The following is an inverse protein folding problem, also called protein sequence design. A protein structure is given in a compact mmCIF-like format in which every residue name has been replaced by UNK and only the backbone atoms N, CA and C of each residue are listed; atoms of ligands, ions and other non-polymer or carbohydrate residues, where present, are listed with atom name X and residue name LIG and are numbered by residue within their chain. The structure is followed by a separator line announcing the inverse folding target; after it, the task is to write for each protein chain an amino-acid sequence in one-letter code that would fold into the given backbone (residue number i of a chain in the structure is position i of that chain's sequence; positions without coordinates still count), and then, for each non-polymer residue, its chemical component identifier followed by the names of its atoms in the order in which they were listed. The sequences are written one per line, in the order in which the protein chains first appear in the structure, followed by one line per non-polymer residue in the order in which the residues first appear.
data_IF_345069249376
#
_entry.id   IF_345069249376
#
_cell.length_a   1.000
_cell.length_b   1.000
_cell.length_c   1.000
_cell.angle_alpha   90.00
_cell.angle_beta   90.00
_cell.angle_gamma   90.00
#
_symmetry.space_group_name_H-M   'P 1'
#
loop_
_entity.id
_entity.type
_entity.pdbx_description
1 polymer ?
#
# COMPACT_ATOMS: atom_id res chain seq x y z
N UNK A 1 2.98 9.20 -6.47
CA UNK A 1 2.80 9.95 -5.05
C UNK A 1 1.68 10.59 -4.60
N UNK A 2 1.90 10.42 -3.16
CA UNK A 2 0.43 10.66 -2.44
C UNK A 2 0.30 12.23 -2.30
N UNK A 3 -0.88 12.35 -3.25
CA UNK A 3 -1.56 13.76 -3.11
C UNK A 3 -2.14 14.29 -1.72
N UNK A 4 -2.52 13.85 -0.98
CA UNK A 4 -2.71 14.47 0.74
C UNK A 4 -1.80 15.44 1.26
N UNK A 5 -0.80 14.64 1.34
CA UNK A 5 0.43 14.53 1.77
C UNK A 5 0.98 15.90 1.37
N UNK A 6 1.14 15.81 -0.17
CA UNK A 6 1.89 16.62 -0.98
C UNK A 6 0.74 17.96 -0.90
N UNK A 7 -0.11 18.03 -0.91
CA UNK A 7 -1.15 18.92 -0.74
C UNK A 7 -0.70 19.60 0.79
N UNK A 8 -0.34 19.20 1.82
CA UNK A 8 -0.34 19.15 3.19
C UNK A 8 0.90 19.81 3.06
N UNK A 9 1.82 19.30 2.82
CA UNK A 9 3.37 20.00 2.38
C UNK A 9 3.23 21.47 2.13
N UNK A 10 3.05 21.33 0.47
CA UNK A 10 2.68 22.27 -0.68
C UNK A 10 2.30 23.68 0.42
N UNK A 11 0.74 23.23 1.34
CA UNK A 11 0.04 24.44 1.62
C UNK A 11 1.30 25.08 2.90
N UNK A 12 1.61 24.26 3.50
CA UNK A 12 2.78 25.17 4.87
C UNK A 12 3.54 25.37 4.18
N UNK A 13 4.57 25.43 2.62
CA UNK A 13 5.38 25.73 2.65
C UNK A 13 4.69 27.34 2.32
N UNK A 14 3.57 27.38 1.37
CA UNK A 14 2.97 28.68 1.23
C UNK A 14 2.70 29.51 2.05
N UNK A 15 2.33 28.91 3.05
CA UNK A 15 1.90 29.77 4.51
C UNK A 15 3.29 30.43 4.83
N UNK A 16 4.33 29.39 5.23
CA UNK A 16 5.68 29.41 5.49
C UNK A 16 6.40 30.73 4.88
N UNK A 17 6.49 30.62 3.85
CA UNK A 17 6.82 31.82 2.68
C UNK A 17 5.35 33.34 2.23
N UNK A 18 4.31 33.21 3.14
CA UNK A 18 3.69 33.96 2.80
C UNK A 18 3.76 33.96 1.43
N UNK A 19 3.20 33.46 -0.09
CA UNK A 19 2.80 33.65 -1.05
C UNK A 19 1.44 34.19 -0.97
N UNK A 20 1.14 35.29 -1.65
CA UNK A 20 2.04 35.48 -2.84
C UNK A 20 3.03 36.64 -2.98
N UNK A 21 3.64 37.02 -1.46
CA UNK A 21 4.26 38.19 -1.45
C UNK A 21 5.38 37.54 -1.99
N UNK A 22 6.11 36.43 -1.75
CA UNK A 22 7.46 35.75 -2.31
C UNK A 22 7.16 35.24 -4.09
N UNK A 23 6.02 36.13 -4.81
CA UNK A 23 5.89 35.40 -6.05
C UNK A 23 7.07 35.05 -6.80
N UNK A 24 7.97 35.01 -6.82
CA UNK A 24 9.67 34.37 -7.14
C UNK A 24 9.51 32.89 -6.82
N UNK A 25 8.75 32.42 -5.71
CA UNK A 25 9.04 31.22 -5.27
C UNK A 25 7.75 30.12 -5.51
N UNK A 26 7.78 28.93 -6.38
CA UNK A 26 7.11 28.28 -7.03
C UNK A 26 7.71 27.30 -6.12
N UNK A 27 6.22 26.63 -5.32
CA UNK A 27 6.21 25.41 -4.76
C UNK A 27 6.03 23.89 -5.76
N UNK A 28 6.50 23.04 -6.05
CA UNK A 28 6.24 22.22 -6.76
C UNK A 28 6.68 21.05 -6.23
N UNK A 29 6.49 19.68 -7.05
CA UNK A 29 7.00 18.48 -6.78
C UNK A 29 8.69 18.26 -6.95
N UNK A 30 9.76 19.23 -7.36
CA UNK A 30 10.95 18.99 -7.83
C UNK A 30 11.36 19.80 -6.78
N UNK A 31 10.86 21.40 -5.98
CA UNK A 31 11.26 22.12 -4.88
C UNK A 31 12.20 21.18 -3.87
N UNK A 32 13.08 22.11 -3.19
CA UNK A 32 14.19 21.14 -3.19
C UNK A 32 14.33 22.35 -1.76
N UNK A 33 13.51 21.52 -0.44
CA UNK A 33 13.00 22.08 0.95
C UNK A 33 13.55 22.60 1.26
N UNK A 34 15.03 22.10 1.85
CA UNK A 34 16.48 22.51 2.20
C UNK A 34 16.75 23.33 2.19
N UNK A 35 16.53 23.79 1.05
CA UNK A 35 17.59 24.98 0.00
C UNK A 35 16.57 26.45 -0.17
N UNK A 36 15.47 26.10 0.67
CA UNK A 36 14.29 27.26 0.20
C UNK A 36 15.26 28.11 1.45
N UNK A 37 14.94 29.62 0.91
CA UNK A 37 15.37 30.32 2.29
C UNK A 37 14.84 30.74 3.63
N UNK A 38 15.10 29.67 4.40
CA UNK A 38 14.67 29.63 5.98
C UNK A 38 14.96 30.35 6.74
N UNK A 39 14.01 31.10 7.30
CA UNK A 39 14.95 31.53 8.81
C UNK A 39 14.23 30.27 9.73
N UNK A 40 14.95 30.37 10.98
CA UNK A 40 14.82 28.83 11.99
C UNK A 40 13.74 29.00 12.34
N UNK A 41 13.01 30.91 12.48
CA UNK A 41 11.61 30.63 13.31
C UNK A 41 10.51 29.83 11.87
N UNK A 42 10.79 30.10 10.85
CA UNK A 42 9.59 29.71 9.78
C UNK A 42 10.15 28.19 10.00
N UNK A 43 11.16 27.62 9.69
CA UNK A 43 11.35 26.44 9.30
C UNK A 43 10.69 25.64 10.85
N UNK A 44 11.01 26.15 12.07
CA UNK A 44 10.20 25.42 13.15
C UNK A 44 9.10 25.18 13.13
N UNK A 45 8.30 26.61 12.76
CA UNK A 45 6.76 26.54 12.49
C UNK A 45 6.30 25.73 11.16
N UNK A 46 7.02 25.68 10.13
CA UNK A 46 7.08 24.58 9.12
C UNK A 46 6.71 23.29 9.68
N UNK A 47 7.63 22.68 10.44
CA UNK A 47 8.02 21.47 11.12
C UNK A 47 7.04 21.09 11.49
N UNK A 48 6.15 22.32 12.66
CA UNK A 48 5.97 21.62 13.77
C UNK A 48 4.43 21.91 13.25
N UNK A 49 4.06 22.43 12.64
CA UNK A 49 2.96 22.05 11.94
C UNK A 49 2.72 20.72 11.21
N UNK A 50 3.14 20.22 10.59
CA UNK A 50 3.23 18.99 9.50
C UNK A 50 3.39 18.25 10.42
N UNK A 51 4.49 17.91 11.32
CA UNK A 51 4.62 17.07 12.06
C UNK A 51 3.72 16.62 13.40
N UNK A 52 2.71 17.90 13.41
CA UNK A 52 1.27 17.96 14.16
C UNK A 52 0.43 17.24 13.54
N UNK A 53 0.52 17.50 12.73
CA UNK A 53 -1.04 17.04 11.46
C UNK A 53 -0.28 15.59 11.02
N UNK A 54 0.20 15.37 11.24
CA UNK A 54 0.89 13.56 10.71
C UNK A 54 1.05 13.12 11.57
N UNK A 55 1.29 13.35 12.66
CA UNK A 55 1.65 12.47 13.88
C UNK A 55 3.13 12.00 13.77
N UNK A 56 4.12 12.16 12.33
CA UNK A 56 5.65 12.02 12.52
C UNK A 56 6.41 12.88 12.48
N UNK A 57 7.58 12.85 12.85
CA UNK A 57 8.48 13.08 12.70
C UNK A 57 8.92 13.60 11.36
N UNK A 58 9.64 14.21 10.74
CA UNK A 58 10.13 13.99 9.96
C UNK A 58 11.77 14.95 9.61
N UNK A 59 12.90 14.68 8.75
CA UNK A 59 13.64 15.65 7.96
C UNK A 59 13.19 15.98 6.91
N UNK A 60 13.31 17.24 6.30
CA UNK A 60 12.59 18.25 4.93
C UNK A 60 14.36 18.25 4.51
N UNK A 61 14.32 17.19 4.28
CA UNK A 61 15.97 17.44 3.39
C UNK A 61 15.31 16.83 1.72
N UNK A 62 15.88 17.18 0.97
CA UNK A 62 15.42 16.64 -0.47
C UNK A 62 14.65 17.57 -1.37
N UNK A 63 13.99 16.93 -1.88
CA UNK A 63 12.78 17.46 -3.06
C UNK A 63 11.67 16.88 -2.60
N UNK A 64 10.50 17.83 -2.71
CA UNK A 64 9.39 17.86 -1.85
C UNK A 64 8.70 16.33 -2.64
N UNK A 65 9.08 15.94 -3.72
CA UNK A 65 8.24 14.52 -4.31
C UNK A 65 8.58 13.45 -3.32
N UNK A 66 10.16 13.35 -2.97
CA UNK A 66 10.67 12.78 -2.24
C UNK A 66 10.44 12.59 -0.50
N UNK A 67 10.40 13.55 -0.10
CA UNK A 67 10.35 13.45 1.09
C UNK A 67 8.39 13.47 1.71
N UNK A 68 7.50 13.72 0.31
CA UNK A 68 5.87 13.41 0.19
C UNK A 68 6.22 11.71 0.37
N UNK A 69 6.82 10.95 -0.49
CA UNK A 69 6.84 9.86 -0.48
C UNK A 69 7.29 8.66 0.99
N UNK A 70 8.87 9.54 1.46
CA UNK A 70 9.18 8.86 2.58
C UNK A 70 7.98 9.20 4.34
N UNK A 71 7.49 10.40 4.23
CA UNK A 71 6.05 10.71 4.87
C UNK A 71 5.14 9.57 4.59
N UNK A 72 4.58 9.52 3.29
CA UNK A 72 3.75 8.31 2.92
C UNK A 72 3.91 7.12 3.41
N UNK A 73 4.64 6.27 3.16
CA UNK A 73 5.43 5.10 3.49
C UNK A 73 5.15 4.94 5.32
N UNK A 74 5.87 6.43 5.53
CA UNK A 74 6.05 6.12 7.30
C UNK A 74 4.71 6.02 7.53
N UNK A 75 3.80 6.89 7.04
CA UNK A 75 2.32 7.37 7.97
C UNK A 75 1.56 5.85 7.47
N UNK A 76 1.62 5.07 6.23
CA UNK A 76 0.68 3.72 6.32
C UNK A 76 2.08 3.11 6.76
N UNK A 77 2.49 2.65 7.24
CA UNK A 77 3.71 1.48 8.02
C UNK A 77 3.15 1.72 9.94
N UNK A 78 2.80 3.14 10.09
CA UNK A 78 2.26 3.33 11.65
C UNK A 78 0.96 2.99 11.88
N UNK A 79 0.21 3.10 10.40
CA UNK A 79 -0.84 2.31 10.77
C UNK A 79 -0.88 0.89 11.20
N UNK A 80 -0.50 0.23 9.79
CA UNK A 80 -1.05 -1.21 9.72
C UNK A 80 0.02 -1.49 10.88
N UNK A 81 1.49 -1.18 11.51
CA UNK A 81 2.10 -1.71 12.54
C UNK A 81 1.36 -1.63 13.77
N UNK A 82 1.02 -0.06 14.40
CA UNK A 82 0.95 0.07 15.90
C UNK A 82 -0.99 0.25 15.84
N UNK A 83 -1.70 0.52 14.68
CA UNK A 83 -3.05 0.96 14.93
C UNK A 83 -3.64 -0.01 14.54
N UNK A 84 -3.40 -0.69 13.12
CA UNK A 84 -4.63 -1.70 12.62
C UNK A 84 -4.18 -3.16 13.38
N UNK A 85 -5.15 -3.85 13.12
CA UNK A 85 -5.47 -5.22 14.28
C UNK A 85 -6.69 -5.77 13.12
N UNK A 86 -6.20 -6.61 12.60
CA UNK A 86 -7.00 -7.59 11.65
C UNK A 86 -8.06 -8.55 12.03
N UNK A 87 -9.09 -8.70 11.86
CA UNK A 87 -10.14 -9.50 12.34
C UNK A 87 -10.34 -10.66 11.22
N UNK A 88 -9.43 -11.49 11.24
CA UNK A 88 -9.59 -12.44 10.15
C UNK A 88 -10.67 -13.34 10.26
N UNK A 89 -11.43 -14.08 11.12
CA UNK A 89 -12.59 -14.34 11.43
C UNK A 89 -13.87 -13.64 11.15
N UNK A 90 -13.96 -12.47 10.78
CA UNK A 90 -14.82 -11.57 10.23
C UNK A 90 -15.29 -11.72 9.27
N UNK A 91 -14.43 -12.07 8.51
CA UNK A 91 -14.21 -12.08 6.69
C UNK A 91 -14.47 -13.18 5.85
N UNK A 92 -15.51 -13.14 4.91
CA UNK A 92 -16.67 -14.36 4.49
C UNK A 92 -14.85 -14.67 3.74
N UNK A 93 -14.41 -14.13 2.81
CA UNK A 93 -13.21 -14.17 1.57
C UNK A 93 -11.74 -14.11 2.47
N UNK A 94 -11.69 -13.51 3.49
CA UNK A 94 -10.24 -13.42 4.65
C UNK A 94 -10.18 -14.43 5.94
N UNK A 95 -11.32 -15.46 5.67
CA UNK A 95 -11.04 -15.48 7.35
C UNK A 95 -10.10 -16.93 7.04
N UNK A 96 -10.60 -18.22 7.73
CA UNK A 96 -10.15 -19.08 8.01
C UNK A 96 -10.80 -20.27 6.56
N UNK A 97 -11.87 -19.96 6.03
CA UNK A 97 -12.45 -20.53 4.93
C UNK A 97 -11.27 -20.35 3.47
N UNK A 98 -10.46 -19.60 3.55
CA UNK A 98 -9.32 -19.16 2.52
C UNK A 98 -8.37 -20.38 2.55
N UNK A 99 -8.02 -20.32 4.24
CA UNK A 99 -6.74 -21.32 4.40
C UNK A 99 -7.00 -22.79 3.68
N UNK A 100 -8.79 -23.11 4.17
CA UNK A 100 -9.10 -24.19 3.56
C UNK A 100 -9.14 -24.50 1.81
N UNK A 101 -9.68 -23.44 1.20
CA UNK A 101 -10.04 -23.29 -0.03
C UNK A 101 -8.36 -23.71 -0.90
N UNK A 102 -7.40 -22.77 -0.21
CA UNK A 102 -6.26 -23.15 -0.80
C UNK A 102 -5.35 -24.38 -0.39
N UNK A 103 -5.24 -25.09 0.94
CA UNK A 103 -4.88 -26.19 1.34
C UNK A 103 -5.56 -27.30 0.28
N UNK A 104 -6.91 -26.99 -0.10
CA UNK A 104 -7.48 -28.36 -1.34
C UNK A 104 -6.55 -28.16 -2.32
N UNK A 105 -5.74 -26.93 -3.03
CA UNK A 105 -4.98 -26.98 -4.33
C UNK A 105 -3.86 -27.79 -4.03
N UNK A 106 -3.04 -28.53 -2.56
CA UNK A 106 -2.30 -28.92 -2.17
C UNK A 106 -0.94 -27.99 -3.10
N UNK A 107 -0.83 -26.38 -2.36
CA UNK A 107 0.48 -25.76 -3.24
C UNK A 107 1.73 -26.31 -2.60
N UNK A 108 2.86 -26.18 -3.41
CA UNK A 108 4.29 -26.62 -3.46
C UNK A 108 4.41 -25.29 -2.69
N UNK A 109 4.17 -24.18 -2.84
CA UNK A 109 4.72 -22.57 -2.44
C UNK A 109 3.88 -21.66 -2.16
N UNK A 110 3.58 -20.89 -1.14
CA UNK A 110 2.61 -19.56 -0.99
C UNK A 110 2.98 -18.63 -0.47
N UNK A 111 3.12 -17.61 -1.14
CA UNK A 111 2.99 -16.17 -0.99
C UNK A 111 1.86 -15.43 -0.03
N UNK A 112 1.94 -15.00 0.90
CA UNK A 112 1.10 -14.08 1.51
C UNK A 112 1.99 -12.89 1.85
N UNK A 113 1.19 -12.05 0.78
CA UNK A 113 1.68 -10.71 0.58
C UNK A 113 1.14 -9.32 1.13
N UNK A 114 2.25 -8.66 1.96
CA UNK A 114 1.75 -7.39 3.57
C UNK A 114 1.04 -8.27 4.42
N UNK A 115 1.48 -9.48 4.61
CA UNK A 115 0.88 -10.54 5.74
C UNK A 115 0.70 -10.02 6.81
N UNK A 116 1.17 -8.79 7.19
CA UNK A 116 0.68 -8.27 8.92
C UNK A 116 1.45 -9.09 9.66
N UNK A 117 0.40 -9.53 10.76
CA UNK A 117 0.83 -10.07 12.20
C UNK A 117 0.69 -11.79 11.67
N UNK A 118 0.82 -11.56 10.22
CA UNK A 118 1.01 -12.87 9.65
C UNK A 118 -0.06 -13.94 10.02
N UNK A 119 -1.27 -13.84 10.33
CA UNK A 119 -2.50 -14.70 10.75
C UNK A 119 -2.64 -16.03 9.83
N UNK A 120 -2.04 -16.45 8.80
CA UNK A 120 -2.08 -17.83 8.08
C UNK A 120 -0.96 -18.64 8.56
N UNK A 121 0.06 -18.33 8.80
CA UNK A 121 1.08 -19.06 9.93
C UNK A 121 0.63 -20.25 10.25
N UNK A 122 1.06 -21.67 10.08
CA UNK A 122 0.67 -22.82 10.53
C UNK A 122 -0.96 -23.15 10.17
N UNK A 123 -1.36 -22.60 8.96
CA UNK A 123 -2.93 -22.51 9.23
C UNK A 123 -3.35 -22.95 7.52
N UNK A 124 -2.33 -22.29 7.07
CA UNK A 124 -2.20 -22.31 4.86
C UNK A 124 -0.64 -23.12 5.13
N UNK A 125 -0.47 -24.53 4.29
CA UNK A 125 0.49 -25.11 4.09
C UNK A 125 1.65 -24.80 3.14
N UNK A 126 2.86 -24.53 3.68
CA UNK A 126 3.84 -24.02 2.66
C UNK A 126 3.72 -22.43 2.44
N UNK A 127 3.30 -22.25 3.08
CA UNK A 127 3.15 -20.14 3.18
C UNK A 127 4.50 -19.53 3.61
N UNK A 128 5.05 -18.76 2.62
CA UNK A 128 5.70 -17.59 3.63
C UNK A 128 4.88 -16.25 3.31
N UNK A 129 4.91 -15.61 4.49
CA UNK A 129 4.99 -13.94 4.27
C UNK A 129 5.79 -13.42 4.38
N UNK A 130 5.28 -11.97 3.70
CA UNK A 130 6.07 -11.42 3.64
C UNK A 130 5.56 -9.64 4.05
N UNK A 131 5.82 -8.77 4.79
CA UNK A 131 5.87 -7.62 5.25
C UNK A 131 6.57 -6.89 5.53
N UNK A 132 7.24 -5.19 4.48
CA UNK A 132 8.00 -4.64 4.85
C UNK A 132 8.10 -4.24 6.37
N UNK A 133 6.93 -3.92 6.91
CA UNK A 133 6.82 -3.48 8.27
C UNK A 133 6.40 -4.01 9.49
N UNK A 134 6.02 -5.54 9.55
CA UNK A 134 5.72 -6.01 10.74
C UNK A 134 6.96 -7.64 11.02
N UNK A 135 7.12 -7.08 11.99
CA UNK A 135 8.48 -8.13 12.35
C UNK A 135 8.24 -9.75 12.67
N UNK A 136 6.36 -9.96 12.69
CA UNK A 136 6.25 -11.22 12.73
C UNK A 136 5.71 -11.89 10.66
N UNK A 137 6.22 -11.38 9.98
CA UNK A 137 6.68 -11.64 8.54
C UNK A 137 8.25 -12.66 8.81
N UNK A 138 7.77 -13.40 7.61
CA UNK A 138 8.86 -14.40 7.68
C UNK A 138 10.41 -13.59 7.11
N UNK A 139 9.59 -12.49 6.18
CA UNK A 139 10.59 -11.76 5.32
C UNK A 139 10.61 -9.88 5.82
N UNK A 140 11.15 -9.33 6.08
CA UNK A 140 10.65 -7.37 6.43
C UNK A 140 11.36 -7.41 5.18
N UNK A 141 10.32 -7.60 4.18
CA UNK A 141 10.95 -6.88 2.40
C UNK A 141 9.43 -6.32 1.52
N UNK A 142 9.64 -5.54 1.63
CA UNK A 142 8.95 -5.04 0.37
C UNK A 142 8.51 -6.03 -1.61
N UNK A 143 7.07 -6.42 -1.13
CA UNK A 143 7.10 -6.74 -2.70
C UNK A 143 8.13 -6.92 -3.74
N UNK A 144 8.26 -5.34 -3.91
CA UNK A 144 8.92 -4.91 -4.93
C UNK A 144 10.53 -5.84 -4.99
N UNK A 145 11.12 -6.10 -3.52
CA UNK A 145 12.83 -6.26 -3.51
C UNK A 145 12.55 -7.82 -2.74
N UNK A 146 11.06 -8.44 -2.97
CA UNK A 146 11.28 -9.91 -2.81
C UNK A 146 11.04 -10.67 -4.04
N UNK A 147 11.70 -12.25 -4.14
CA UNK A 147 11.89 -12.84 -5.14
C UNK A 147 11.55 -14.27 -4.98
N UNK A 148 10.68 -15.20 -6.00
CA UNK A 148 10.65 -16.66 -5.54
C UNK A 148 9.42 -17.17 -6.64
N UNK A 149 9.54 -18.24 -6.67
CA UNK A 149 8.21 -18.88 -7.78
C UNK A 149 7.20 -19.70 -6.45
N UNK A 150 5.83 -19.17 -7.00
CA UNK A 150 4.56 -19.24 -6.18
C UNK A 150 3.63 -20.23 -6.59
N UNK A 151 2.89 -21.12 -6.16
CA UNK A 151 1.72 -21.58 -6.97
C UNK A 151 0.37 -20.69 -6.20
N UNK A 152 0.68 -20.30 -5.56
CA UNK A 152 -0.58 -19.32 -4.99
C UNK A 152 0.32 -18.04 -4.27
N UNK A 153 -0.31 -17.04 -4.89
CA UNK A 153 0.10 -15.53 -3.72
C UNK A 153 -1.41 -15.15 -3.25
N UNK A 154 -1.11 -14.82 -2.31
CA UNK A 154 -2.66 -14.23 -1.60
C UNK A 154 -2.11 -12.65 -1.20
N UNK A 155 -3.17 -11.10 -1.28
CA UNK A 155 -2.60 -9.95 -1.18
C UNK A 155 -4.55 -9.55 -0.49
N UNK A 156 -4.28 -9.53 1.08
CA UNK A 156 -5.83 -9.28 1.44
C UNK A 156 -5.80 -8.00 2.07
N UNK A 157 -5.43 -7.24 0.82
CA UNK A 157 -5.57 -5.31 1.61
C UNK A 157 -3.93 -4.77 1.39
N UNK A 158 -3.24 -5.44 1.03
CA UNK A 158 -1.93 -4.90 0.87
C UNK A 158 -1.60 -4.10 -0.82
N UNK A 159 -2.47 -4.29 -1.83
CA UNK A 159 -1.82 -4.10 -2.88
C UNK A 159 -3.58 -2.77 -3.01
N UNK A 160 -3.14 -2.05 -2.12
CA UNK A 160 -4.85 -0.64 -2.22
C UNK A 160 -4.41 0.83 -1.68
N UNK A 161 -3.16 0.80 -1.78
CA UNK A 161 -2.49 2.41 -1.51
C UNK A 161 -1.45 2.54 -2.46
N UNK A 162 -1.89 3.97 -2.61
CA UNK A 162 -0.87 4.77 -3.35
C UNK A 162 -1.42 4.88 -5.09
N UNK A 163 -0.85 5.52 -5.71
CA UNK A 163 -0.71 5.63 -7.47
C UNK A 163 -1.51 4.75 -7.78
N UNK A 164 -1.66 4.80 -9.02
CA UNK A 164 -2.17 3.51 -9.98
C UNK A 164 -0.53 2.69 -10.34
N UNK A 165 0.35 3.55 -10.58
CA UNK A 165 1.37 2.96 -11.32
C UNK A 165 2.71 1.94 -10.23
N UNK A 166 2.10 2.71 -8.73
CA UNK A 166 2.58 1.52 -7.63
C UNK A 166 1.96 0.51 -7.58
N UNK A 167 0.66 0.38 -7.66
CA UNK A 167 -0.51 -0.95 -7.75
C UNK A 167 0.16 -1.53 -8.81
N UNK A 168 -0.06 -1.54 -10.10
CA UNK A 168 0.38 -1.95 -10.90
C UNK A 168 1.98 -2.74 -10.99
N UNK A 169 2.77 -1.68 -10.60
CA UNK A 169 4.10 -2.09 -10.33
C UNK A 169 4.15 -4.02 -9.14
N UNK A 170 3.45 -3.33 -8.15
CA UNK A 170 3.09 -4.45 -7.01
C UNK A 170 2.32 -5.77 -7.58
N UNK A 171 1.42 -5.25 -8.11
CA UNK A 171 0.58 -6.17 -9.09
C UNK A 171 1.60 -7.25 -10.07
N UNK A 172 2.07 -6.64 -11.41
CA UNK A 172 3.00 -7.52 -12.06
C UNK A 172 4.11 -8.08 -11.18
N UNK A 173 4.61 -7.33 -10.26
CA UNK A 173 5.88 -8.39 -9.79
C UNK A 173 4.81 -9.67 -8.89
N UNK A 174 4.22 -10.16 -8.83
CA UNK A 174 3.00 -10.61 -7.88
C UNK A 174 3.01 -11.68 -9.20
N UNK A 175 2.76 -11.32 -10.27
CA UNK A 175 2.58 -12.34 -11.68
C UNK A 175 3.66 -12.94 -12.04
N UNK A 176 5.26 -11.49 -12.04
CA UNK A 176 5.93 -12.52 -12.45
C UNK A 176 6.56 -13.68 -11.76
N UNK A 177 5.98 -13.65 -10.21
CA UNK A 177 6.25 -14.76 -9.20
C UNK A 177 5.50 -15.61 -9.54
N UNK A 178 4.12 -15.63 -10.17
CA UNK A 178 3.44 -16.82 -10.28
C UNK A 178 3.79 -17.82 -11.27
N UNK A 179 3.82 -19.05 -11.03
CA UNK A 179 3.72 -20.27 -11.74
C UNK A 179 2.95 -20.37 -12.84
N UNK A 180 2.63 -21.10 -13.70
CA UNK A 180 1.85 -21.28 -14.96
C UNK A 180 0.96 -21.93 -14.23
N UNK A 181 -0.18 -21.75 -14.24
CA UNK A 181 -1.76 -22.84 -13.61
C UNK A 181 -1.60 -22.16 -12.04
N UNK A 182 -0.90 -21.11 -11.70
CA UNK A 182 -0.85 -20.77 -10.40
C UNK A 182 -2.06 -19.89 -9.93
N UNK A 183 -2.61 -19.42 -9.14
CA UNK A 183 -3.58 -18.79 -8.17
C UNK A 183 -3.29 -17.38 -7.73
N UNK A 184 -3.81 -16.61 -8.07
CA UNK A 184 -3.50 -14.89 -7.14
C UNK A 184 -5.06 -14.58 -6.70
N UNK A 185 -4.90 -14.63 -5.10
CA UNK A 185 -6.25 -14.29 -4.19
C UNK A 185 -5.82 -12.57 -4.05
N UNK A 186 -7.48 -11.77 -4.05
CA UNK A 186 -6.65 -10.64 -3.95
C UNK A 186 -8.03 -10.11 -3.08
N UNK A 187 -8.12 -9.32 -2.10
CA UNK A 187 -8.86 -8.46 -1.39
C UNK A 187 -8.72 -6.83 -1.56
N UNK A 188 -9.47 -6.23 -2.13
CA UNK A 188 -9.00 -4.88 -2.80
C UNK A 188 -10.23 -3.77 -1.97
N UNK A 189 -9.71 -2.93 -1.78
CA UNK A 189 -10.71 -1.64 -1.57
C UNK A 189 -11.57 -0.85 -2.98
N UNK A 190 -12.33 -0.42 -3.06
CA UNK A 190 -13.10 0.40 -4.15
C UNK A 190 -13.10 1.57 -3.76
N UNK A 191 -12.26 2.47 -3.27
CA UNK A 191 -11.81 3.69 -2.68
C UNK A 191 -13.02 4.06 -1.62
N UNK A 192 -13.61 3.29 -0.61
CA UNK A 192 -14.44 3.52 0.47
C UNK A 192 -13.21 3.90 1.71
N UNK A 193 -13.45 5.18 2.00
CA UNK A 193 -12.02 5.65 2.88
C UNK A 193 -11.92 4.41 3.91
N UNK A 194 -10.64 4.22 4.68
CA UNK A 194 -10.39 3.75 5.32
C UNK A 194 -10.31 4.64 6.73
N UNK A 195 -10.10 3.92 7.66
CA UNK A 195 -10.02 4.60 9.21
C UNK A 195 -8.69 4.62 9.47
N UNK A 196 -8.00 4.53 8.15
CA UNK A 196 -6.25 5.39 8.58
C UNK A 196 -6.25 6.60 8.93
N UNK A 197 -6.89 7.33 8.79
CA UNK A 197 -6.86 8.88 8.85
C UNK A 197 -6.84 9.56 7.75
N UNK A 198 -6.78 10.78 7.00
CA UNK A 198 -7.19 11.39 6.21
C UNK A 198 -6.06 11.31 5.12
N UNK A 199 -4.81 11.05 5.65
CA UNK A 199 -3.83 11.04 4.10
C UNK A 199 -3.01 9.87 4.03
N UNK A 200 -4.04 8.62 3.43
CA UNK A 200 -3.82 7.27 3.08
C UNK A 200 -4.18 7.68 2.15
N UNK A 201 -3.59 7.28 0.41
CA UNK A 201 -4.39 7.65 -0.87
C UNK A 201 -4.60 5.99 -0.72
N UNK A 202 -6.15 5.61 -1.19
CA UNK A 202 -6.63 4.01 -1.32
C UNK A 202 -6.71 4.41 -2.49
N UNK A 203 -6.12 3.06 -3.10
CA UNK A 203 -6.83 2.78 -4.69
C UNK A 203 -7.92 2.39 -4.89
N UNK A 204 -8.68 2.94 -5.73
CA UNK A 204 -10.18 2.74 -6.12
C UNK A 204 -10.43 1.93 -7.14
N UNK A 205 -10.06 0.18 -6.36
CA UNK A 205 -10.63 -1.08 -7.34
C UNK A 205 -12.06 -0.95 -7.51
N UNK A 206 -11.85 -0.96 -8.78
CA UNK A 206 -13.62 -1.59 -9.66
C UNK A 206 -13.17 -2.83 -10.59
N UNK A 207 -14.21 -3.23 -10.94
CA UNK A 207 -14.39 -4.71 -11.89
C UNK A 207 -13.77 -4.64 -12.94
N UNK A 208 -14.30 -2.84 -13.32
CA UNK A 208 -13.30 -2.84 -14.62
C UNK A 208 -12.06 -2.71 -15.29
N UNK A 209 -11.46 -2.21 -14.38
CA UNK A 209 -9.53 -2.14 -13.59
C UNK A 209 -9.06 -3.87 -13.15
N UNK A 210 -9.76 -4.78 -12.65
CA UNK A 210 -10.05 -6.13 -12.15
C UNK A 210 -9.84 -6.62 -13.41
N UNK A 211 -10.37 -6.41 -14.42
CA UNK A 211 -10.46 -7.07 -15.86
C UNK A 211 -9.52 -6.41 -16.83
N UNK A 212 -9.30 -5.40 -16.49
CA UNK A 212 -8.31 -4.82 -17.27
C UNK A 212 -6.87 -5.45 -17.09
N UNK A 213 -6.82 -5.62 -15.83
CA UNK A 213 -5.64 -6.50 -15.36
C UNK A 213 -5.49 -7.73 -15.68
N UNK A 214 -6.56 -8.44 -15.86
CA UNK A 214 -6.72 -9.99 -16.57
C UNK A 214 -6.30 -9.87 -17.98
N UNK A 215 -6.78 -9.18 -18.61
CA UNK A 215 -6.47 -8.54 -20.38
C UNK A 215 -4.84 -8.46 -20.16
N UNK A 216 -4.58 -7.75 -19.50
CA UNK A 216 -2.93 -7.24 -19.92
C UNK A 216 -2.07 -7.90 -19.53
N UNK A 217 -2.60 -9.14 -18.05
CA UNK A 217 -1.37 -9.54 -18.07
C UNK A 217 -1.52 -11.61 -18.31
N UNK A 218 -2.42 -11.46 -19.00
CA UNK A 218 -3.10 -12.85 -19.43
C UNK A 218 -3.26 -14.03 -18.72
N UNK A 219 -4.15 -13.23 -17.41
CA UNK A 219 -4.90 -13.88 -16.95
C UNK A 219 -6.24 -14.50 -16.86
N UNK A 220 -6.87 -15.07 -16.53
CA UNK A 220 -8.16 -15.58 -16.14
C UNK A 220 -8.73 -15.40 -14.69
N UNK A 221 -9.66 -14.41 -14.90
CA UNK A 221 -10.73 -14.42 -14.15
C UNK A 221 -11.45 -14.81 -13.59
N UNK A 222 -11.35 -16.05 -11.96
CA UNK A 222 -12.16 -17.44 -11.89
C UNK A 222 -13.69 -16.74 -11.07
N UNK A 223 -13.06 -15.69 -10.19
CA UNK A 223 -13.82 -15.09 -8.88
C UNK A 223 -13.49 -13.21 -9.31
N UNK A 224 -15.10 -13.17 -9.12
CA UNK A 224 -15.03 -11.57 -8.68
C UNK A 224 -16.27 -11.45 -7.88
N UNK A 225 -16.26 -10.99 -6.24
CA UNK A 225 -17.37 -10.32 -5.55
C UNK A 225 -17.08 -9.91 -4.46
N UNK A 226 -18.02 -9.53 -4.06
CA UNK A 226 -18.09 -7.87 -3.13
C UNK A 226 -18.10 -8.62 -1.57
N UNK A 227 -17.55 -8.42 -0.48
CA UNK A 227 -17.88 -9.05 0.37
C UNK A 227 -18.92 -7.64 1.30
N UNK A 228 -19.07 -8.66 2.80
CA UNK A 228 -19.89 -7.69 3.60
C UNK A 228 -19.66 -6.60 4.15
N UNK A 229 -18.22 -5.83 3.54
CA UNK A 229 -17.41 -5.04 4.15
C UNK A 229 -17.35 -3.93 2.83
N UNK A 230 -18.31 -3.87 1.71
CA UNK A 230 -17.62 -3.64 0.41
C UNK A 230 -16.66 -3.20 0.25
N UNK A 231 -15.73 -4.42 1.25
CA UNK A 231 -14.07 -5.02 -0.25
C UNK A 231 -14.78 -5.59 -1.67
N UNK A 232 -13.52 -5.66 -2.59
CA UNK A 232 -13.48 -6.48 -3.33
C UNK A 232 -12.98 -7.62 -3.40
N UNK A 233 -13.42 -9.18 -3.83
CA UNK A 233 -12.69 -10.00 -3.42
C UNK A 233 -12.93 -10.76 -5.24
N UNK A 234 -11.49 -11.38 -5.33
CA UNK A 234 -11.42 -11.72 -6.81
C UNK A 234 -9.87 -12.83 -6.80
N UNK A 235 -9.93 -13.75 -7.74
CA UNK A 235 -9.16 -14.86 -7.89
C UNK A 235 -8.77 -14.49 -9.15
N UNK A 236 -7.35 -14.80 -9.70
CA UNK A 236 -6.51 -14.89 -11.09
C UNK A 236 -6.27 -16.63 -10.97
N UNK A 237 -6.01 -16.78 -12.35
CA UNK A 237 -5.35 -17.98 -12.55
C UNK A 237 -4.63 -17.39 -13.96
N UNK A 238 -2.83 -17.56 -13.37
CA UNK A 238 -1.94 -17.31 -14.72
C UNK A 238 -1.89 -18.13 -15.86
N UNK A 239 -2.09 -17.98 -17.20
CA UNK A 239 -2.53 -18.60 -17.94
C UNK A 239 -0.93 -19.02 -19.30
#
# INVERSE_FOLDING_TARGET
MNTKIFTLLKKNLQIAFNLPKYQNIIIDENTVVDQLPWTPARYRKFKDTVEAELSLPCDYIGSLKDITHDLSERYIHRFFAEIWKPRTNDYDYTGWQLAEEINKLNPTSVLDVGCGYHPFKGRINNIIGIDPYNNCADYMVDILDYAGDHDVIVALGSINFNSRDEIEARFKKCIDMLTTGGKFYLRANPGVPHKTGPYVDIFPWSFTIVKEFADRYNLKLETFKQDANDRLYFVYTKL
#
